data_IF_474013932960
#
_entry.id   IF_474013932960
#
_cell.length_a   1.000
_cell.length_b   1.000
_cell.length_c   1.000
_cell.angle_alpha   90.00
_cell.angle_beta   90.00
_cell.angle_gamma   90.00
#
_symmetry.space_group_name_H-M   'P 1'
#
loop_
_entity.id
_entity.type
_entity.pdbx_description
1 polymer ?
#
# COMPACT_ATOMS: atom_id res chain seq x y z
N UNK A 1 5.01 -1.53 29.87
CA UNK A 1 6.00 -1.62 28.55
C UNK A 1 5.34 -2.03 27.44
N UNK A 2 4.88 -3.08 27.31
CA UNK A 2 3.78 -3.11 26.08
C UNK A 2 2.26 -2.39 26.10
N UNK A 3 1.76 -2.56 27.21
CA UNK A 3 0.66 -0.85 27.12
C UNK A 3 0.71 0.32 26.81
N UNK A 4 2.08 0.83 26.66
CA UNK A 4 2.55 1.91 25.96
C UNK A 4 2.20 1.88 24.48
N UNK A 5 2.54 0.73 24.15
CA UNK A 5 2.71 0.56 22.79
C UNK A 5 1.71 0.69 21.61
N UNK A 6 0.31 0.12 22.80
CA UNK A 6 -1.14 0.32 22.01
C UNK A 6 -1.77 1.51 22.89
N UNK A 7 -1.01 2.39 23.45
CA UNK A 7 -1.77 3.60 23.92
C UNK A 7 -0.95 5.19 23.06
N UNK A 8 -0.12 4.66 22.18
CA UNK A 8 0.01 5.57 21.13
C UNK A 8 -0.61 5.33 19.48
N UNK A 9 -1.28 6.07 19.08
CA UNK A 9 -1.72 5.62 17.82
C UNK A 9 -0.90 5.80 16.54
N UNK A 10 -1.21 4.49 15.81
CA UNK A 10 -0.42 4.97 14.37
C UNK A 10 0.44 3.34 14.16
N UNK A 11 1.22 3.09 13.58
CA UNK A 11 2.16 1.96 12.73
C UNK A 11 3.14 1.69 13.98
N UNK A 12 2.96 0.65 14.97
CA UNK A 12 4.17 -0.37 15.18
C UNK A 12 4.45 -1.28 14.46
N UNK A 13 5.64 -1.32 13.93
CA UNK A 13 6.25 -2.27 13.85
C UNK A 13 6.99 -3.43 14.55
N UNK A 14 6.69 -4.49 14.33
CA UNK A 14 7.46 -5.45 14.87
C UNK A 14 8.06 -6.34 13.76
N UNK A 15 9.82 -5.97 14.13
CA UNK A 15 10.80 -6.93 13.37
C UNK A 15 11.14 -7.84 13.97
N UNK A 16 11.00 -9.51 13.36
CA UNK A 16 11.49 -10.77 13.53
C UNK A 16 12.76 -11.02 13.09
N UNK A 17 13.09 -12.23 13.38
CA UNK A 17 14.74 -12.79 12.34
C UNK A 17 14.52 -14.35 12.90
N UNK A 18 15.19 -15.38 11.83
CA UNK A 18 14.98 -16.58 11.62
C UNK A 18 15.16 -17.16 12.60
N UNK A 19 15.69 -16.94 13.66
CA UNK A 19 16.15 -16.95 15.54
C UNK A 19 14.91 -16.46 16.34
N UNK A 20 14.30 -15.56 15.96
CA UNK A 20 13.24 -14.84 16.80
C UNK A 20 12.01 -15.11 16.27
N UNK A 21 10.87 -15.66 16.10
CA UNK A 21 9.69 -15.63 15.64
C UNK A 21 8.91 -14.29 16.06
N UNK A 22 8.35 -13.54 15.40
CA UNK A 22 7.46 -12.15 15.94
C UNK A 22 5.89 -12.62 16.00
N UNK A 23 5.08 -13.70 15.68
CA UNK A 23 4.12 -13.87 15.38
C UNK A 23 3.38 -14.31 16.58
N UNK A 24 4.06 -14.76 17.64
CA UNK A 24 4.15 -14.95 18.70
C UNK A 24 3.62 -13.89 19.64
N UNK A 25 4.59 -12.81 19.48
CA UNK A 25 4.31 -10.91 19.72
C UNK A 25 2.74 -10.75 19.69
N UNK A 26 3.18 -10.32 18.17
CA UNK A 26 1.73 -10.16 17.67
C UNK A 26 0.25 -10.83 18.18
N UNK A 27 0.25 -11.82 18.45
CA UNK A 27 -0.55 -12.68 19.04
C UNK A 27 -1.34 -12.03 20.29
N UNK A 28 -0.06 -11.81 20.93
CA UNK A 28 0.03 -11.20 22.07
C UNK A 28 -0.54 -9.90 22.43
N UNK A 29 -0.39 -9.09 21.54
CA UNK A 29 -0.62 -7.85 21.21
C UNK A 29 -2.30 -7.42 20.94
N UNK A 30 -2.44 -8.43 20.31
CA UNK A 30 -3.81 -9.05 19.57
C UNK A 30 -4.64 -9.22 20.50
N UNK A 31 -4.12 -9.78 21.47
CA UNK A 31 -4.79 -10.56 23.12
C UNK A 31 -5.66 -9.45 23.94
N UNK A 32 -4.32 -8.53 23.93
CA UNK A 32 -4.59 -7.13 24.64
C UNK A 32 -5.45 -6.79 23.85
N UNK A 33 -5.63 -5.79 23.10
CA UNK A 33 -6.57 -5.16 21.74
C UNK A 33 -8.22 -5.78 22.16
N UNK A 34 -7.97 -6.88 21.70
CA UNK A 34 -9.44 -7.38 22.10
C UNK A 34 -9.57 -7.57 23.20
N UNK A 35 -9.16 -7.57 24.51
CA UNK A 35 -9.02 -7.37 25.91
C UNK A 35 -10.10 -6.07 26.23
N UNK A 36 -9.25 -4.84 25.64
CA UNK A 36 -9.98 -3.70 26.09
C UNK A 36 -11.16 -3.19 24.88
N UNK A 37 -11.88 -4.45 24.28
CA UNK A 37 -12.96 -4.08 23.97
C UNK A 37 -12.71 -3.46 22.38
N UNK A 38 -11.63 -3.19 21.96
CA UNK A 38 -11.40 -2.95 20.17
C UNK A 38 -11.95 -3.82 19.43
N UNK A 39 -12.38 -3.16 18.22
CA UNK A 39 -12.31 -4.31 17.21
C UNK A 39 -10.95 -4.49 16.56
N UNK A 40 -10.76 -5.94 16.82
CA UNK A 40 -9.79 -5.90 16.25
C UNK A 40 -9.98 -6.92 14.49
N UNK A 41 -8.17 -6.60 13.39
CA UNK A 41 -9.05 -7.00 11.88
C UNK A 41 -7.59 -7.50 11.99
N UNK A 42 -7.45 -8.73 11.59
CA UNK A 42 -6.27 -8.97 11.30
C UNK A 42 -6.55 -9.51 9.69
N UNK A 43 -5.25 -9.03 9.01
CA UNK A 43 -4.97 -9.63 7.47
C UNK A 43 -4.04 -10.90 7.35
N UNK A 44 -4.21 -11.79 6.95
CA UNK A 44 -3.84 -13.28 7.16
C UNK A 44 -2.96 -13.48 5.46
N UNK A 45 -1.84 -13.00 5.18
CA UNK A 45 -0.61 -13.12 3.98
C UNK A 45 -0.15 -14.27 3.79
N UNK A 46 0.65 -14.68 4.88
CA UNK A 46 1.60 -15.70 5.21
C UNK A 46 1.35 -17.36 5.70
N UNK A 47 0.29 -16.73 6.78
CA UNK A 47 -0.56 -18.23 7.48
C UNK A 47 -1.88 -18.17 7.25
N UNK A 48 -2.36 -19.11 7.35
CA UNK A 48 -3.94 -19.94 7.30
C UNK A 48 -4.44 -19.26 8.49
N UNK A 49 -5.70 -18.81 8.15
CA UNK A 49 -6.93 -18.73 9.29
C UNK A 49 -7.31 -19.52 10.45
N UNK A 50 -6.69 -20.86 10.30
CA UNK A 50 -7.07 -22.03 11.09
C UNK A 50 -5.69 -22.28 12.18
N UNK A 51 -4.37 -22.39 11.71
CA UNK A 51 -2.74 -21.91 12.04
C UNK A 51 -2.89 -20.38 13.03
N UNK A 52 -3.43 -19.45 11.80
CA UNK A 52 -3.17 -18.39 13.12
C UNK A 52 -3.85 -18.53 14.50
N UNK A 53 -4.89 -18.72 14.04
CA UNK A 53 -6.15 -18.66 15.17
C UNK A 53 -5.85 -19.92 16.45
N UNK A 54 -4.95 -20.80 15.97
CA UNK A 54 -4.66 -21.54 17.04
C UNK A 54 -3.84 -20.78 18.10
N UNK A 55 -4.42 -21.13 19.39
CA UNK A 55 -3.60 -20.53 20.74
C UNK A 55 -4.18 -19.22 20.92
N UNK A 56 -5.23 -18.85 20.68
CA UNK A 56 -6.66 -18.04 20.92
C UNK A 56 -7.39 -18.51 21.81
N UNK A 57 -8.00 -17.56 22.72
CA UNK A 57 -8.82 -18.13 23.65
C UNK A 57 -10.36 -17.56 22.77
N UNK A 58 -11.30 -18.54 23.10
CA UNK A 58 -12.40 -18.80 22.29
C UNK A 58 -13.26 -16.85 22.59
N UNK A 59 -13.34 -16.56 23.32
CA UNK A 59 -13.84 -15.26 23.83
C UNK A 59 -13.06 -14.01 22.76
N UNK A 60 -11.54 -14.44 22.41
CA UNK A 60 -10.61 -13.13 21.83
C UNK A 60 -11.38 -13.64 20.37
N UNK A 61 -11.12 -14.81 19.88
CA UNK A 61 -11.22 -15.10 18.78
C UNK A 61 -12.80 -14.88 17.97
N UNK A 62 -14.26 -14.83 19.05
CA UNK A 62 -15.11 -14.47 18.18
C UNK A 62 -15.09 -12.80 18.40
N UNK A 63 -14.31 -11.70 18.44
CA UNK A 63 -14.18 -10.80 18.57
C UNK A 63 -12.65 -9.94 17.46
N UNK A 64 -12.12 -11.02 17.16
CA UNK A 64 -10.97 -10.99 16.08
C UNK A 64 -11.98 -11.26 14.46
N UNK A 65 -11.56 -10.23 13.84
CA UNK A 65 -12.36 -10.55 12.08
C UNK A 65 -11.10 -10.72 11.30
N UNK A 66 -10.95 -12.02 10.73
CA UNK A 66 -9.54 -12.39 9.88
C UNK A 66 -10.47 -12.59 8.58
N UNK A 67 -9.25 -11.76 7.68
CA UNK A 67 -9.25 -11.53 6.03
C UNK A 67 -8.52 -12.38 5.31
N UNK A 68 -8.96 -13.70 4.86
CA UNK A 68 -8.11 -14.40 4.39
C UNK A 68 -7.25 -14.47 3.37
N UNK A 69 -5.87 -13.46 2.73
CA UNK A 69 -5.42 -13.36 1.71
C UNK A 69 -4.17 -14.31 1.41
N UNK A 70 -4.27 -15.57 2.79
CA UNK A 70 -3.58 -16.34 2.16
C UNK A 70 -4.22 -17.20 1.04
N UNK A 71 -4.94 -17.85 1.06
CA UNK A 71 -5.84 -18.84 -0.15
C UNK A 71 -5.86 -18.17 -1.14
N UNK A 72 -6.65 -16.71 -0.79
CA UNK A 72 -7.64 -15.99 -2.34
C UNK A 72 -7.32 -14.55 -2.16
N UNK A 73 -5.62 -13.67 -2.30
CA UNK A 73 -4.92 -12.99 -2.24
C UNK A 73 -5.72 -11.99 -3.44
N UNK A 74 -6.59 -12.35 -4.46
CA UNK A 74 -7.37 -11.87 -5.47
C UNK A 74 -8.65 -11.89 -5.29
N UNK A 75 -9.29 -12.51 -4.20
CA UNK A 75 -10.55 -12.84 -4.22
C UNK A 75 -11.32 -13.73 -5.61
N UNK A 76 -10.46 -14.23 -6.36
CA UNK A 76 -10.59 -14.91 -6.99
C UNK A 76 -11.95 -16.20 -6.98
N UNK A 77 -12.00 -16.53 -5.99
CA UNK A 77 -13.06 -17.77 -5.33
C UNK A 77 -14.46 -16.63 -5.22
N UNK A 78 -14.26 -15.23 -5.66
CA UNK A 78 -16.05 -14.57 -5.06
C UNK A 78 -16.97 -14.89 -3.70
N UNK A 79 -15.90 -15.05 -2.94
CA UNK A 79 -16.30 -15.30 -1.69
C UNK A 79 -17.07 -14.13 -0.78
N UNK A 80 -17.92 -13.73 -1.02
CA UNK A 80 -19.03 -12.99 -0.26
C UNK A 80 -18.83 -11.63 0.08
N UNK A 81 -17.35 -11.21 0.72
CA UNK A 81 -16.25 -10.37 1.14
C UNK A 81 -15.13 -9.68 0.02
N UNK A 82 -16.23 -9.18 -1.36
CA UNK A 82 -15.44 -8.87 -1.83
C UNK A 82 -14.29 -7.62 -2.25
N UNK A 83 -13.12 -7.81 -1.45
CA UNK A 83 -11.99 -6.68 -2.07
C UNK A 83 -11.76 -6.57 -3.47
N UNK A 84 -12.16 -6.01 -4.33
CA UNK A 84 -12.05 -6.11 -5.98
C UNK A 84 -10.49 -5.88 -6.19
N UNK A 85 -9.88 -5.22 -5.28
CA UNK A 85 -8.71 -4.42 -5.67
C UNK A 85 -7.28 -5.14 -5.22
N UNK A 86 -8.01 -6.08 -4.12
CA UNK A 86 -6.63 -6.46 -3.72
C UNK A 86 -6.32 -5.85 -2.01
N UNK A 87 -5.10 -6.62 -1.60
CA UNK A 87 -5.11 -6.64 0.04
C UNK A 87 -5.02 -5.03 0.19
N UNK A 88 -4.19 -3.66 -0.49
CA UNK A 88 -4.00 -2.49 -0.06
C UNK A 88 -5.70 -1.96 0.06
N UNK A 89 -6.49 -2.61 -0.90
CA UNK A 89 -7.44 -1.99 -0.89
C UNK A 89 -8.62 -2.99 -0.27
N UNK A 90 -8.82 -3.74 0.43
CA UNK A 90 -8.94 -4.28 1.77
C UNK A 90 -8.40 -3.54 3.22
N UNK A 91 -7.14 -3.29 3.26
CA UNK A 91 -6.72 -2.34 4.44
C UNK A 91 -7.76 -1.08 4.05
N UNK A 92 -7.99 -0.16 3.04
CA UNK A 92 -8.42 1.14 3.37
C UNK A 92 -9.66 0.80 3.73
N UNK A 93 -10.49 -0.08 3.00
CA UNK A 93 -11.76 -0.30 3.04
C UNK A 93 -12.14 -0.72 4.76
N UNK A 94 -11.51 -1.72 5.49
CA UNK A 94 -11.37 -1.98 6.89
C UNK A 94 -11.01 -0.54 7.39
N UNK A 95 -10.68 0.41 7.22
CA UNK A 95 -10.19 1.28 7.62
C UNK A 95 -11.18 2.42 7.66
N UNK A 96 -12.04 2.07 6.52
CA UNK A 96 -13.16 2.73 6.69
C UNK A 96 -14.59 2.47 6.76
N UNK A 97 -14.46 1.24 6.92
CA UNK A 97 -15.83 -0.08 7.82
C UNK A 97 -15.57 0.14 9.39
N UNK A 98 -14.20 0.36 10.32
CA UNK A 98 -14.41 0.48 11.31
C UNK A 98 -15.23 1.79 12.46
N UNK A 99 -16.40 1.45 12.71
CA UNK A 99 -17.40 2.28 13.73
C UNK A 99 -16.53 2.97 14.54
N UNK A 100 -16.71 4.25 14.32
CA UNK A 100 -16.34 5.39 15.59
C UNK A 100 -15.96 4.73 16.77
N UNK A 101 -14.74 4.34 17.49
CA UNK A 101 -14.16 3.19 18.47
C UNK A 101 -12.66 3.10 18.06
N UNK A 102 -11.53 2.95 18.61
CA UNK A 102 -10.66 2.15 18.74
C UNK A 102 -10.67 1.17 17.73
N UNK A 103 -9.65 0.87 16.91
CA UNK A 103 -9.39 -0.08 16.29
C UNK A 103 -8.05 -0.77 15.63
N UNK A 104 -7.76 -2.01 16.13
CA UNK A 104 -6.53 -2.48 16.10
C UNK A 104 -6.21 -3.48 14.69
N UNK A 105 -5.86 -2.80 13.66
CA UNK A 105 -5.31 -3.98 12.38
C UNK A 105 -4.13 -4.49 12.33
N UNK A 106 -4.49 -5.72 12.51
CA UNK A 106 -2.62 -6.69 12.49
C UNK A 106 -2.85 -6.96 11.03
N UNK A 107 -1.54 -6.91 10.79
CA UNK A 107 -0.64 -7.51 9.20
C UNK A 107 0.40 -8.44 9.94
N UNK A 108 -0.43 -9.94 9.35
CA UNK A 108 0.15 -10.77 9.77
C UNK A 108 1.90 -11.01 9.18
N UNK A 109 2.09 -10.48 7.63
CA UNK A 109 3.26 -10.58 7.24
C UNK A 109 3.09 -9.22 6.45
N UNK A 110 3.82 -8.53 6.38
CA UNK A 110 4.36 -6.79 5.60
C UNK A 110 5.26 -7.48 4.51
N UNK A 111 6.33 -8.54 5.04
CA UNK A 111 7.18 -9.25 4.02
C UNK A 111 6.26 -9.63 3.11
N UNK A 112 5.15 -10.24 3.08
CA UNK A 112 4.79 -10.95 2.41
C UNK A 112 3.99 -9.48 0.77
N UNK A 113 3.89 -8.70 1.53
CA UNK A 113 2.72 -7.52 1.11
C UNK A 113 4.33 -6.62 -0.05
N UNK A 114 5.20 -6.43 1.13
CA UNK A 114 6.39 -5.67 0.29
C UNK A 114 7.03 -7.03 -0.96
N UNK A 115 6.64 -8.22 -0.91
CA UNK A 115 7.02 -8.96 -1.99
C UNK A 115 6.20 -8.63 -3.43
N UNK A 116 5.30 -8.50 -3.13
CA UNK A 116 4.06 -8.34 -3.84
C UNK A 116 3.39 -6.84 -4.53
N UNK A 117 3.87 -5.75 -3.31
CA UNK A 117 3.42 -4.56 -3.92
C UNK A 117 5.16 -3.87 -3.98
N UNK A 118 4.52 -2.62 -4.81
CA UNK A 118 6.03 -1.37 -4.79
C UNK A 118 5.91 -0.42 -2.86
N UNK A 119 7.09 -0.98 -2.61
CA UNK A 119 7.24 -0.67 -0.78
C UNK A 119 6.81 1.05 -0.71
N UNK A 120 6.93 1.57 -2.19
CA UNK A 120 6.49 2.84 -2.31
C UNK A 120 4.70 3.61 -1.69
N UNK A 121 3.70 2.42 -2.12
CA UNK A 121 2.52 2.20 -2.40
C UNK A 121 1.78 1.71 -1.11
N UNK A 122 3.23 0.75 -0.37
CA UNK A 122 2.85 0.45 0.68
C UNK A 122 2.62 1.18 2.43
N UNK A 123 4.14 1.97 1.92
CA UNK A 123 4.12 2.52 3.04
C UNK A 123 3.38 4.14 2.74
N UNK A 124 2.76 4.31 1.58
CA UNK A 124 1.81 5.20 1.40
C UNK A 124 0.34 5.02 1.95
N UNK A 125 0.18 4.25 1.48
CA UNK A 125 -1.13 3.13 2.21
C UNK A 125 -0.81 3.18 3.98
N UNK A 126 0.04 2.54 4.01
CA UNK A 126 0.02 2.61 6.03
C UNK A 126 0.30 4.55 6.44
N UNK A 127 0.45 5.20 5.90
CA UNK A 127 0.52 6.19 5.95
C UNK A 127 -0.64 6.79 6.06
N UNK A 128 -1.43 6.70 4.96
CA UNK A 128 -2.46 7.47 5.17
C UNK A 128 -3.93 6.42 6.11
N UNK A 129 -2.94 5.76 6.30
CA UNK A 129 -3.97 4.75 8.13
C UNK A 129 -3.73 5.43 9.20
N UNK A 130 -2.70 6.03 9.10
CA UNK A 130 -1.87 6.06 10.75
C UNK A 130 -2.72 7.62 10.83
N UNK A 131 -3.52 7.67 11.99
CA UNK A 131 -3.97 8.75 12.43
C UNK A 131 -2.89 10.16 11.64
N UNK A 132 -3.27 11.01 11.19
CA UNK A 132 -2.71 12.22 11.26
C UNK A 132 -3.18 13.22 11.96
N UNK A 133 -2.16 13.48 13.00
CA UNK A 133 -2.02 14.49 14.42
C UNK A 133 -3.58 15.32 14.08
N UNK A 134 -4.64 15.15 14.57
CA UNK A 134 -5.99 16.54 14.84
C UNK A 134 -5.18 17.72 14.83
N UNK A 135 -5.51 18.56 14.19
CA UNK A 135 -4.85 20.18 14.18
C UNK A 135 -5.54 20.72 15.83
N UNK A 136 -4.47 21.11 16.45
CA UNK A 136 -4.57 21.48 17.90
C UNK A 136 -6.07 22.18 17.97
N UNK A 137 -7.02 22.05 17.90
CA UNK A 137 -8.70 22.60 18.28
C UNK A 137 -9.29 21.93 17.64
N UNK A 138 -9.77 20.38 17.42
CA UNK A 138 -11.00 19.57 17.52
C UNK A 138 -10.89 19.05 18.72
N UNK A 139 -11.84 19.00 19.74
CA UNK A 139 -12.34 18.35 20.54
C UNK A 139 -13.07 17.14 20.43
N UNK A 140 -12.24 16.41 19.76
CA UNK A 140 -12.84 14.67 19.85
C UNK A 140 -12.03 14.36 19.99
N UNK A 141 -12.16 12.91 20.96
CA UNK A 141 -11.21 11.91 20.79
C UNK A 141 -10.60 11.07 19.54
N UNK A 142 -9.66 11.49 19.27
CA UNK A 142 -8.84 11.32 18.11
C UNK A 142 -9.37 9.27 17.77
N UNK A 143 -9.74 9.27 16.68
CA UNK A 143 -10.14 7.60 16.49
C UNK A 143 -9.24 7.07 16.23
N UNK A 144 -8.50 5.99 16.92
CA UNK A 144 -7.31 5.66 17.21
C UNK A 144 -6.91 4.31 16.82
N UNK A 145 -6.59 4.77 15.41
CA UNK A 145 -6.38 3.23 14.32
C UNK A 145 -4.79 2.75 15.07
N UNK A 146 -4.95 1.56 15.20
CA UNK A 146 -3.71 0.97 15.51
C UNK A 146 -3.08 0.33 14.39
N UNK A 147 -2.25 0.49 13.99
CA UNK A 147 -1.73 -0.78 12.67
C UNK A 147 -0.43 -1.42 13.07
N UNK A 148 -0.70 -2.79 13.68
CA UNK A 148 0.11 -3.88 13.70
C UNK A 148 1.38 -4.35 12.21
N UNK A 149 2.37 -4.57 12.44
CA UNK A 149 2.87 -5.26 11.02
C UNK A 149 4.01 -5.47 11.81
N UNK A 150 4.23 -7.28 10.51
CA UNK A 150 4.88 -8.26 11.42
C UNK A 150 6.21 -8.06 9.67
N UNK A 151 7.22 -7.81 10.34
CA UNK A 151 8.54 -7.64 8.76
C UNK A 151 9.63 -8.41 9.52
N UNK A 152 9.67 -9.37 8.52
CA UNK A 152 11.02 -10.78 8.92
C UNK A 152 12.11 -9.75 7.92
N UNK A 153 13.09 -9.27 9.10
CA UNK A 153 13.86 -8.41 8.44
C UNK A 153 14.91 -8.79 7.56
N UNK A 154 15.02 -10.11 7.48
CA UNK A 154 16.52 -10.86 6.75
C UNK A 154 15.64 -10.83 5.09
N UNK A 155 14.60 -10.76 4.48
CA UNK A 155 13.70 -10.88 3.60
C UNK A 155 13.68 -9.61 2.47
N UNK A 156 14.11 -8.16 3.22
CA UNK A 156 14.24 -7.05 2.77
C UNK A 156 15.39 -6.63 2.67
N UNK A 157 16.17 -5.83 1.75
CA UNK A 157 17.36 -4.82 2.17
C UNK A 157 16.89 -3.62 2.86
N UNK A 158 18.26 -2.50 2.70
CA UNK A 158 18.20 -1.94 3.98
C UNK A 158 17.37 -0.73 3.70
N UNK A 159 16.60 -0.59 2.50
CA UNK A 159 15.55 0.44 1.93
C UNK A 159 14.19 0.25 2.82
N UNK A 160 13.90 -0.91 1.79
CA UNK A 160 12.38 -0.93 2.50
C UNK A 160 11.85 -1.49 4.30
N UNK A 161 12.96 -1.46 4.64
CA UNK A 161 13.09 -1.71 6.13
C UNK A 161 13.34 -0.42 6.80
N UNK A 162 13.91 0.40 6.41
CA UNK A 162 14.31 1.73 6.57
C UNK A 162 13.22 2.69 6.42
N UNK A 163 12.38 2.45 5.28
CA UNK A 163 11.05 3.12 4.97
C UNK A 163 9.74 2.70 5.63
N UNK A 164 9.57 1.59 6.14
CA UNK A 164 8.83 1.09 7.09
C UNK A 164 9.14 1.66 8.46
N UNK A 165 10.76 1.63 8.97
CA UNK A 165 10.94 2.33 10.05
C UNK A 165 10.32 3.34 10.34
N UNK A 166 10.83 4.34 9.33
CA UNK A 166 10.58 5.56 9.16
C UNK A 166 9.18 6.12 9.66
N UNK A 167 7.79 5.11 9.06
CA UNK A 167 6.69 5.48 8.91
C UNK A 167 6.19 5.00 10.48
N UNK A 168 6.90 4.23 11.38
CA UNK A 168 6.58 3.15 12.47
C UNK A 168 6.59 4.47 14.03
N UNK A 169 5.75 4.66 14.24
CA UNK A 169 5.85 5.25 15.34
C UNK A 169 6.65 4.64 17.01
N UNK A 170 6.38 3.11 16.54
CA UNK A 170 7.25 2.51 17.50
C UNK A 170 7.85 1.04 16.91
N UNK A 171 8.98 0.91 16.75
CA UNK A 171 9.33 0.08 16.56
C UNK A 171 9.73 -1.58 17.56
N UNK A 172 9.74 -2.74 17.13
CA UNK A 172 10.06 -3.48 18.33
C UNK A 172 10.80 -4.42 17.48
N UNK A 173 12.19 -4.77 17.74
CA UNK A 173 13.37 -5.82 17.29
C UNK A 173 12.82 -7.25 18.57
N UNK A 174 12.90 -8.09 17.78
CA UNK A 174 12.91 -9.61 18.07
C UNK A 174 14.74 -10.03 18.38
N UNK A 175 14.95 -10.16 19.87
CA UNK A 175 16.71 -10.69 20.01
C UNK A 175 16.72 -11.60 21.50
N UNK A 176 17.86 -11.80 21.31
CA UNK A 176 18.30 -12.39 22.51
C UNK A 176 19.58 -12.98 22.30
N UNK A 177 20.17 -13.36 23.42
CA UNK A 177 20.95 -15.14 23.72
C UNK A 177 20.57 -15.79 24.39
N UNK A 178 21.21 -17.17 23.65
CA UNK A 178 21.00 -18.32 24.27
C UNK A 178 20.43 -18.10 25.76
N UNK A 179 19.19 -18.50 25.67
CA UNK A 179 18.41 -19.03 27.10
C UNK A 179 17.70 -17.71 27.59
N UNK A 180 17.92 -16.15 26.88
CA UNK A 180 17.34 -15.24 27.56
C UNK A 180 16.35 -14.49 25.80
N UNK A 181 15.39 -14.57 25.71
CA UNK A 181 14.24 -13.73 25.25
C UNK A 181 14.48 -12.30 25.44
N UNK A 182 14.73 -11.26 24.38
CA UNK A 182 14.81 -9.54 24.82
C UNK A 182 14.15 -8.92 23.64
N UNK A 183 13.39 -7.74 23.82
CA UNK A 183 12.67 -7.29 23.18
C UNK A 183 13.24 -5.62 22.65
N UNK A 184 14.14 -5.17 21.96
CA UNK A 184 14.09 -3.82 21.61
C UNK A 184 12.58 -2.90 21.44
N UNK A 185 12.47 -1.92 22.34
CA UNK A 185 11.50 -1.39 21.33
C UNK A 185 11.32 0.52 21.76
N UNK A 186 11.76 0.56 20.34
CA UNK A 186 12.50 1.80 19.80
C UNK A 186 10.79 2.99 19.64
N UNK A 187 10.33 3.51 20.66
CA UNK A 187 9.16 4.55 20.17
C UNK A 187 10.33 6.28 19.64
N UNK A 188 9.68 6.43 18.41
CA UNK A 188 9.90 7.26 17.74
C UNK A 188 8.92 8.73 18.55
N UNK A 189 9.77 9.75 19.10
CA UNK A 189 8.40 10.79 19.17
C UNK A 189 8.04 10.99 18.06
N UNK A 190 6.71 11.67 18.60
CA UNK A 190 6.26 12.67 16.93
C UNK A 190 7.40 13.78 17.00
N UNK A 191 7.66 13.54 15.76
CA UNK A 191 8.62 14.65 15.22
C UNK A 191 7.87 16.05 15.36
N UNK A 192 8.29 16.99 16.12
CA UNK A 192 7.52 18.45 16.01
C UNK A 192 7.63 18.20 14.44
N UNK A 193 6.73 18.37 13.67
CA UNK A 193 6.82 18.66 12.10
C UNK A 193 7.63 20.70 12.42
N UNK A 194 8.35 20.81 11.98
CA UNK A 194 9.18 21.82 11.47
C UNK A 194 7.89 22.23 10.91
N UNK A 195 7.13 23.62 11.06
CA UNK A 195 5.92 23.99 10.53
C UNK A 195 6.05 25.10 9.01
N UNK A 196 7.12 24.97 8.78
CA UNK A 196 7.62 24.93 7.99
C UNK A 196 7.21 23.81 6.65
N UNK A 197 6.08 24.12 5.77
CA UNK A 197 5.95 23.73 4.39
C UNK A 197 7.73 23.70 3.81
N UNK A 198 8.37 22.91 3.91
CA UNK A 198 9.73 22.84 3.11
C UNK A 198 9.25 22.00 2.04
N UNK A 199 9.02 22.93 0.72
CA UNK A 199 8.60 22.51 -0.69
C UNK A 199 9.97 21.34 -1.08
N UNK A 200 9.25 19.79 -0.88
CA UNK A 200 10.18 19.01 -1.02
C UNK A 200 11.58 19.18 -2.55
N UNK A 201 10.76 19.87 -2.98
CA UNK A 201 11.32 20.42 -4.44
C UNK A 201 12.16 21.62 -4.41
N UNK A 202 12.37 22.36 -2.87
CA UNK A 202 13.06 23.56 -2.86
C UNK A 202 15.34 23.19 -3.09
N UNK A 203 15.66 22.04 -2.74
CA UNK A 203 16.80 21.41 -2.58
C UNK A 203 17.54 21.04 -3.92
N UNK A 204 16.78 21.09 -5.18
CA UNK A 204 16.71 20.28 -6.51
C UNK A 204 17.83 21.14 -7.54
N UNK A 205 18.67 20.62 -8.06
CA UNK A 205 19.90 21.22 -8.80
C UNK A 205 19.09 21.80 -9.79
N UNK A 206 18.11 21.48 -10.59
CA UNK A 206 17.40 22.26 -11.46
C UNK A 206 15.57 22.18 -10.85
N UNK A 207 14.98 23.03 -12.00
CA UNK A 207 13.88 23.54 -11.62
C UNK A 207 12.64 22.39 -12.12
N UNK A 208 11.75 21.93 -11.39
CA UNK A 208 10.80 20.59 -11.98
C UNK A 208 9.57 21.38 -12.36
N UNK A 209 9.83 22.94 -11.68
CA UNK A 209 8.57 23.90 -11.88
C UNK A 209 8.43 24.19 -13.27
N UNK A 210 7.74 24.44 -14.20
CA UNK A 210 7.78 25.05 -15.24
C UNK A 210 7.11 26.96 -14.65
N UNK A 211 7.80 27.83 -15.29
CA UNK A 211 6.77 29.19 -15.42
C UNK A 211 5.48 29.01 -15.96
N UNK A 212 4.80 29.64 -16.08
CA UNK A 212 3.93 29.95 -17.09
C UNK A 212 4.47 30.38 -18.61
N UNK A 213 5.33 31.91 -18.86
CA UNK A 213 6.20 31.61 -20.05
C UNK A 213 6.94 29.96 -20.60
N UNK A 214 7.55 29.63 -19.67
CA UNK A 214 7.44 28.23 -20.52
C UNK A 214 6.86 27.11 -20.71
N UNK A 215 5.61 27.10 -20.12
CA UNK A 215 4.52 26.32 -20.12
C UNK A 215 3.41 26.74 -21.24
N UNK A 216 3.51 28.09 -21.40
CA UNK A 216 2.97 28.40 -22.94
C UNK A 216 4.36 28.15 -23.78
N UNK A 217 5.13 28.07 -23.74
CA UNK A 217 6.05 27.99 -24.98
C UNK A 217 6.18 26.54 -25.24
N UNK A 218 5.90 25.50 -24.24
CA UNK A 218 6.32 23.98 -24.62
C UNK A 218 4.95 23.75 -25.21
N UNK A 219 3.49 24.65 -24.97
CA UNK A 219 2.60 23.76 -25.18
C UNK A 219 2.24 24.76 -26.55
N UNK A 220 2.98 25.76 -26.85
CA UNK A 220 3.04 26.88 -28.46
C UNK A 220 3.76 25.71 -29.48
N UNK A 221 4.52 24.60 -28.94
CA UNK A 221 5.61 23.92 -30.09
C UNK A 221 5.17 22.96 -30.58
N UNK A 222 5.26 23.44 -31.95
CA UNK A 222 5.02 22.47 -33.24
C UNK A 222 5.72 21.30 -33.26
N UNK A 223 5.43 19.97 -32.64
CA UNK A 223 6.37 19.21 -32.64
C UNK A 223 6.79 18.76 -34.70
N UNK A 224 8.06 17.97 -34.56
CA UNK A 224 8.42 18.08 -36.19
C UNK A 224 7.86 16.70 -36.42
N UNK A 225 6.88 15.83 -36.08
CA UNK A 225 6.34 14.77 -37.10
C UNK A 225 4.84 14.98 -36.68
N UNK A 226 4.16 16.33 -36.25
CA UNK A 226 2.86 16.41 -36.28
C UNK A 226 2.43 17.02 -37.39
N UNK A 227 1.42 16.35 -38.36
CA UNK A 227 1.03 17.10 -39.43
C UNK A 227 -0.32 17.84 -38.73
N UNK A 228 -0.55 19.35 -39.48
CA UNK A 228 -1.46 19.91 -39.51
C UNK A 228 -2.78 19.13 -39.23
N UNK A 229 -3.71 19.44 -38.72
CA UNK A 229 -5.14 19.13 -38.92
C UNK A 229 -5.66 18.51 -40.38
N UNK A 230 -5.33 19.87 -41.07
CA UNK A 230 -5.78 20.03 -42.71
C UNK A 230 -4.65 18.80 -43.71
N UNK A 231 -3.26 18.69 -43.43
CA UNK A 231 -2.45 17.66 -43.64
C UNK A 231 -3.12 16.50 -43.47
N UNK A 232 -3.36 16.28 -42.13
CA UNK A 232 -4.34 15.06 -41.69
C UNK A 232 -5.40 14.76 -42.83
N UNK A 233 -6.60 15.43 -42.42
CA UNK A 233 -7.16 15.50 -43.60
C UNK A 233 -7.21 14.96 -44.80
N UNK A 234 -6.03 16.04 -45.29
CA UNK A 234 -5.47 15.89 -47.01
C UNK A 234 -4.93 14.21 -47.15
N UNK A 235 -4.42 14.23 -46.29
CA UNK A 235 -4.02 12.24 -46.62
C UNK A 235 -4.49 11.53 -45.75
N UNK A 236 -5.42 11.01 -45.15
CA UNK A 236 -6.54 10.51 -44.74
C UNK A 236 -7.88 10.43 -45.37
N UNK A 237 -7.91 11.67 -46.06
CA UNK A 237 -9.15 11.73 -47.24
C UNK A 237 -8.92 10.68 -48.59
N UNK A 238 -9.47 10.34 -48.78
CA UNK A 238 -9.31 10.02 -50.26
C UNK A 238 -9.61 10.94 -51.40
N UNK A 239 -9.10 11.80 -51.90
CA UNK A 239 -9.27 12.18 -53.01
C UNK A 239 -9.70 11.60 -54.25
N UNK A 240 -10.81 12.39 -54.43
CA UNK A 240 -11.51 11.57 -55.51
C UNK A 240 -11.35 12.18 -56.86
N UNK A 241 -10.80 10.79 -57.35
CA UNK A 241 -10.24 10.34 -58.35
C UNK A 241 -9.88 8.77 -58.75
N UNK A 242 -9.39 8.30 -59.69
CA UNK A 242 -9.82 6.57 -60.24
C UNK A 242 -8.75 6.04 -59.30
N UNK A 243 -7.35 6.50 -58.67
CA UNK A 243 -6.76 5.78 -57.80
C UNK A 243 -6.84 5.19 -56.57
N UNK A 244 -7.46 3.64 -57.18
CA UNK A 244 -7.12 2.63 -55.96
C UNK A 244 -5.80 2.88 -55.52
N UNK A 245 -4.80 2.89 -54.42
CA UNK A 245 -3.53 2.30 -53.90
C UNK A 245 -3.97 1.35 -53.12
N UNK A 246 -3.48 -0.32 -53.43
CA UNK A 246 -3.62 -1.35 -53.07
C UNK A 246 -2.33 -1.49 -52.20
N UNK A 247 -2.49 -1.73 -51.00
CA UNK A 247 -1.03 -1.72 -50.08
C UNK A 247 -1.30 -3.69 -50.14
N UNK A 248 -0.30 -4.22 -50.65
CA UNK A 248 -0.51 -5.39 -50.36
C UNK A 248 0.23 -6.04 -49.20
N UNK A 249 0.08 -6.32 -48.22
CA UNK A 249 0.21 -7.28 -47.17
C UNK A 249 0.61 -8.58 -47.28
N UNK A 250 1.53 -9.02 -47.89
CA UNK A 250 2.16 -10.77 -47.82
C UNK A 250 2.34 -11.28 -46.38
N UNK A 251 1.34 -11.84 -45.75
CA UNK A 251 1.40 -12.58 -44.30
C UNK A 251 2.64 -13.48 -44.72
N UNK A 252 3.55 -13.05 -43.41
CA UNK A 252 4.88 -13.97 -43.21
C UNK A 252 3.96 -15.37 -42.81
N UNK A 253 5.36 -16.04 -41.93
CA UNK A 253 4.83 -17.09 -41.27
C UNK A 253 4.71 -17.14 -39.66
N UNK A 254 4.58 -15.75 -39.28
CA UNK A 254 4.86 -15.26 -38.26
C UNK A 254 3.25 -14.02 -37.65
N UNK A 255 2.83 -13.81 -39.10
CA UNK A 255 2.06 -13.25 -38.93
C UNK A 255 0.65 -13.80 -38.16
N UNK A 256 0.36 -13.28 -36.62
CA UNK A 256 -0.53 -14.10 -35.97
C UNK A 256 -1.82 -12.77 -36.08
N UNK A 257 -2.57 -14.00 -36.96
CA UNK A 257 -3.58 -13.21 -36.89
C UNK A 257 -5.07 -13.57 -35.60
N UNK A 258 -4.57 -12.42 -34.73
CA UNK A 258 -5.02 -12.15 -33.69
C UNK A 258 -6.66 -11.35 -34.72
N UNK A 259 -7.86 -11.83 -33.97
CA UNK A 259 -9.00 -11.60 -34.84
C UNK A 259 -9.67 -10.31 -33.78
N UNK A 260 -8.30 -9.42 -32.96
CA UNK A 260 -8.99 -8.25 -32.02
C UNK A 260 -7.91 -7.36 -32.33
N UNK A 261 -8.08 -6.63 -33.32
CA UNK A 261 -7.79 -5.24 -34.09
C UNK A 261 -7.56 -4.42 -32.62
N UNK A 262 -6.76 -4.15 -31.77
CA UNK A 262 -6.65 -3.32 -30.57
C UNK A 262 -6.76 -1.58 -30.71
N UNK A 263 -7.57 -1.09 -31.64
CA UNK A 263 -8.05 0.00 -32.68
C UNK A 263 -9.61 -0.39 -32.45
N UNK A 264 -10.21 -1.10 -32.36
CA UNK A 264 -11.72 -1.34 -32.65
C UNK A 264 -12.65 -0.87 -31.55
N UNK A 265 -11.86 -0.66 -30.64
CA UNK A 265 -12.42 0.39 -29.62
C UNK A 265 -12.51 2.08 -29.24
N UNK A 266 -11.63 2.26 -29.62
CA UNK A 266 -10.84 3.92 -30.16
C UNK A 266 -11.87 4.61 -30.48
N UNK A 267 -12.98 5.54 -29.71
CA UNK A 267 -13.63 6.61 -30.34
C UNK A 267 -12.99 7.97 -30.49
N UNK A 268 -12.94 7.80 -31.92
CA UNK A 268 -12.04 9.11 -32.70
C UNK A 268 -13.24 9.92 -32.93
#
# INVERSE_FOLDING_TARGET
MLESLLALGGLVLLRDSVEWEGRSLLKVLIKKSALRGEQVHVLGCEVSEEEFREGFDPEINSRVVYHDFFRDPLNWSKTGEAFPAGPLAALRAVCRRTAPGPATIALDSLSWLLLHLPCTTLCQTLHTLSPQGSCPGASTPAEQVHVLGLLHEELHGPGPVGALSSLAQAEVTLGGTAGQASAHVLHRRPQQRPTNKVDPMAHLTFNLHLSEKEREARDSLTLPFQFSSEKQQALLHRRPGPASSHIFSEPDAYDDLDQEDPDDDLDI
#
